data_IF_928706964987
#
_entry.id   IF_928706964987
#
_cell.length_a   1.000
_cell.length_b   1.000
_cell.length_c   1.000
_cell.angle_alpha   90.00
_cell.angle_beta   90.00
_cell.angle_gamma   90.00
#
_symmetry.space_group_name_H-M   'P 1'
#
loop_
_entity.id
_entity.type
_entity.pdbx_description
1 polymer ?
#
# COMPACT_ATOMS: atom_id res chain seq x y z
N UNK A 1 -1.96 -3.14 -5.03
CA UNK A 1 -2.00 -2.41 -6.41
C UNK A 1 -3.01 -3.08 -6.55
N UNK A 2 -3.79 -1.88 -7.42
CA UNK A 2 -5.43 -2.31 -7.54
C UNK A 2 -5.25 -1.14 -8.99
N UNK A 3 -5.80 -1.84 -10.39
CA UNK A 3 -6.23 -0.95 -11.73
C UNK A 3 -7.78 -0.54 -11.17
N UNK A 4 -8.80 -1.23 -10.48
CA UNK A 4 -9.78 -0.74 -10.24
C UNK A 4 -10.23 -0.10 -8.97
N UNK A 5 -10.72 1.11 -9.17
CA UNK A 5 -10.82 2.23 -7.90
C UNK A 5 -11.45 1.62 -6.65
N UNK A 6 -12.54 1.27 -6.95
CA UNK A 6 -13.75 -0.35 -7.11
C UNK A 6 -13.11 -0.84 -5.54
N UNK A 7 -12.45 -1.99 -6.31
CA UNK A 7 -11.24 -2.89 -5.44
C UNK A 7 -10.37 -2.33 -4.45
N UNK A 8 -9.61 -1.46 -4.87
CA UNK A 8 -9.13 -0.27 -3.79
C UNK A 8 -9.47 0.12 -2.64
N UNK A 9 -10.91 0.73 -2.91
CA UNK A 9 -11.99 0.84 -1.75
C UNK A 9 -12.34 -0.22 -1.22
N UNK A 10 -12.80 -0.91 -1.46
CA UNK A 10 -12.93 -2.37 -0.33
C UNK A 10 -11.82 -2.63 0.40
N UNK A 11 -10.59 -2.85 -0.13
CA UNK A 11 -9.38 -3.17 0.36
C UNK A 11 -9.07 -2.19 1.46
N UNK A 12 -9.60 -0.51 1.70
CA UNK A 12 -9.38 0.23 2.32
C UNK A 12 -10.45 -0.28 3.55
N UNK A 13 -11.92 -0.18 3.24
CA UNK A 13 -12.66 -0.34 4.00
C UNK A 13 -12.53 -1.32 5.16
N UNK A 14 -11.89 -2.72 4.44
CA UNK A 14 -11.64 -3.52 5.31
C UNK A 14 -10.60 -3.29 6.21
N UNK A 15 -8.81 -2.56 5.58
CA UNK A 15 -8.10 -1.62 6.08
C UNK A 15 -8.84 -0.81 7.44
N UNK A 16 -10.02 -0.62 7.06
CA UNK A 16 -10.65 0.99 8.23
C UNK A 16 -11.42 -0.09 9.40
N UNK A 17 -11.69 -1.40 8.92
CA UNK A 17 -12.24 -2.40 10.08
C UNK A 17 -11.07 -2.74 11.25
N UNK A 18 -9.91 -2.81 10.94
CA UNK A 18 -8.52 -3.24 11.65
C UNK A 18 -8.36 -4.49 11.20
N UNK A 19 -8.47 -5.01 10.12
CA UNK A 19 -7.92 -5.82 8.87
C UNK A 19 -6.62 -5.95 8.57
N UNK A 20 -5.45 -6.35 9.18
CA UNK A 20 -3.94 -6.65 9.03
C UNK A 20 -4.12 -6.03 7.31
N UNK A 21 -3.11 -5.61 7.63
CA UNK A 21 -2.53 -4.68 5.54
C UNK A 21 -2.06 -5.98 4.88
N UNK A 22 -1.23 -7.22 5.48
CA UNK A 22 -0.71 -8.11 4.83
C UNK A 22 -2.36 -9.12 4.63
N UNK A 23 -2.95 -9.43 5.02
CA UNK A 23 -4.11 -10.01 4.27
C UNK A 23 -5.14 -9.56 3.46
N UNK A 24 -5.21 -8.16 3.71
CA UNK A 24 -6.14 -7.26 2.87
C UNK A 24 -5.10 -7.38 1.14
N UNK A 25 -3.98 -7.00 1.57
CA UNK A 25 -2.90 -7.21 0.11
C UNK A 25 -2.97 -8.28 -0.50
N UNK A 26 -3.32 -9.65 0.61
CA UNK A 26 -3.05 -10.66 -0.46
C UNK A 26 -4.62 -11.36 -1.15
N UNK A 27 -6.10 -10.37 -0.34
CA UNK A 27 -6.75 -10.61 -1.20
C UNK A 27 -6.97 -9.72 -2.31
N UNK A 28 -6.40 -8.39 -2.14
CA UNK A 28 -7.43 -7.69 -2.75
C UNK A 28 -6.02 -6.45 -3.82
N UNK A 29 -4.71 -7.34 -3.70
CA UNK A 29 -3.35 -6.74 -4.32
C UNK A 29 -3.22 -6.81 -5.48
N UNK A 30 -2.92 -6.70 -6.99
CA UNK A 30 -2.43 -7.69 -8.27
C UNK A 30 -1.00 -7.93 -8.23
N UNK A 31 -0.44 -7.17 -7.45
CA UNK A 31 1.09 -7.12 -7.69
C UNK A 31 2.00 -8.03 -6.89
N UNK A 32 1.87 -8.07 -5.56
CA UNK A 32 2.36 -8.94 -4.76
C UNK A 32 1.55 -9.57 -3.26
N UNK A 33 0.31 -9.51 -4.18
CA UNK A 33 -0.77 -10.65 -2.78
C UNK A 33 -0.38 -11.19 -2.56
N UNK A 34 0.25 -12.54 -3.25
CA UNK A 34 0.98 -13.52 -2.48
C UNK A 34 2.20 -13.37 -1.12
N UNK A 35 2.97 -12.18 -1.22
CA UNK A 35 3.39 -12.17 -0.38
C UNK A 35 3.16 -10.69 0.77
N UNK A 36 1.94 -10.72 0.99
CA UNK A 36 1.45 -9.60 1.61
C UNK A 36 1.12 -7.87 1.15
N UNK A 37 2.03 -8.06 -0.23
CA UNK A 37 1.89 -6.50 -0.37
C UNK A 37 3.47 -6.14 -0.10
N UNK A 38 4.28 -7.02 0.38
CA UNK A 38 5.73 -6.47 0.86
C UNK A 38 6.61 -6.90 -0.93
N UNK A 39 7.16 -5.40 -0.37
CA UNK A 39 8.02 -4.76 -1.94
C UNK A 39 9.78 -5.13 -1.47
N UNK A 40 9.70 -5.17 0.31
CA UNK A 40 11.10 -5.28 0.68
C UNK A 40 11.51 -3.80 0.65
N UNK A 41 12.79 -3.61 1.24
CA UNK A 41 13.88 -2.29 0.93
C UNK A 41 13.60 -1.73 -0.80
N UNK A 42 12.81 -0.71 -0.70
CA UNK A 42 12.86 0.56 -1.38
C UNK A 42 13.88 1.50 -1.63
N UNK A 43 14.95 1.66 -2.45
CA UNK A 43 15.55 3.13 -2.78
C UNK A 43 15.14 3.89 -3.52
N UNK A 44 15.07 5.15 -2.84
CA UNK A 44 14.77 6.14 -3.81
C UNK A 44 15.37 5.99 -5.05
N UNK A 45 14.63 6.13 -6.05
CA UNK A 45 14.66 6.48 -7.74
C UNK A 45 14.06 5.31 -7.86
N UNK A 46 13.88 3.80 -6.97
CA UNK A 46 13.39 2.60 -7.90
C UNK A 46 11.88 2.91 -7.86
N UNK A 47 10.79 3.51 -7.42
CA UNK A 47 9.58 3.50 -7.59
C UNK A 47 9.27 4.70 -7.99
N UNK A 48 7.75 4.74 -8.84
CA UNK A 48 7.75 5.71 -9.42
C UNK A 48 7.55 7.07 -8.97
N UNK A 49 7.37 8.23 -9.46
CA UNK A 49 7.32 9.35 -8.36
C UNK A 49 6.07 9.67 -7.25
N UNK A 50 4.97 9.53 -7.98
CA UNK A 50 3.87 9.62 -7.06
C UNK A 50 3.66 8.49 -5.74
N UNK A 51 4.19 7.31 -5.93
CA UNK A 51 4.38 6.19 -5.16
C UNK A 51 5.12 6.20 -3.90
N UNK A 52 6.37 6.84 -4.75
CA UNK A 52 7.74 7.74 -4.07
C UNK A 52 7.26 8.05 -2.92
N UNK A 53 6.85 9.56 -3.12
CA UNK A 53 6.32 10.73 -2.32
C UNK A 53 5.47 10.45 -0.80
N UNK A 54 4.51 9.76 -1.87
CA UNK A 54 3.83 9.24 -0.74
C UNK A 54 4.43 8.13 0.28
N UNK A 55 5.13 7.41 0.01
CA UNK A 55 5.56 6.02 0.90
C UNK A 55 6.56 6.86 1.21
N UNK A 56 6.91 8.38 1.11
CA UNK A 56 8.19 8.87 1.76
C UNK A 56 7.79 10.26 2.81
N UNK A 57 6.18 10.51 2.47
CA UNK A 57 5.90 10.88 3.19
C UNK A 57 4.60 10.41 4.70
N UNK A 58 4.63 9.32 4.05
CA UNK A 58 4.04 7.95 5.38
C UNK A 58 5.13 8.05 6.31
N UNK A 59 4.67 7.92 7.75
CA UNK A 59 5.42 7.41 8.79
C UNK A 59 5.25 5.93 8.99
N UNK A 60 6.53 5.49 9.42
CA UNK A 60 6.44 3.84 9.09
C UNK A 60 6.02 3.51 10.41
N UNK A 61 5.36 2.21 10.29
CA UNK A 61 4.17 1.61 11.25
C UNK A 61 4.19 0.07 11.29
N UNK A 62 3.60 -0.72 11.70
CA UNK A 62 3.43 -1.74 11.62
C UNK A 62 2.13 -2.57 11.19
N UNK A 63 2.31 -3.81 10.82
CA UNK A 63 1.25 -4.19 9.96
C UNK A 63 0.12 -4.54 10.95
N UNK A 64 0.00 -4.82 12.42
CA UNK A 64 -1.07 -4.33 13.05
C UNK A 64 -1.50 -3.04 13.48
N UNK A 65 -0.56 -1.65 13.46
CA UNK A 65 -1.09 -0.52 13.25
C UNK A 65 -0.41 -0.18 11.88
N UNK A 66 -1.29 -0.15 11.15
CA UNK A 66 -0.75 0.29 9.93
C UNK A 66 -1.14 1.91 9.73
N UNK A 67 0.02 2.77 9.23
CA UNK A 67 -0.14 3.93 8.71
C UNK A 67 -0.04 3.49 7.19
N UNK A 68 -0.99 4.14 6.82
CA UNK A 68 -1.47 3.87 5.37
C UNK A 68 -1.58 5.13 4.39
N UNK A 69 -1.40 5.43 3.41
CA UNK A 69 -2.01 6.74 2.37
C UNK A 69 -3.54 6.25 2.22
N UNK A 70 -4.45 7.53 2.71
CA UNK A 70 -6.34 8.15 2.66
C UNK A 70 -6.05 9.41 2.15
N UNK A 71 -6.37 9.64 0.92
CA UNK A 71 -6.93 8.33 -0.01
C UNK A 71 -5.65 7.77 -1.15
N UNK A 72 -5.92 6.68 -1.70
CA UNK A 72 -4.98 5.88 -2.68
C UNK A 72 -4.17 6.48 -3.22
N UNK A 73 -2.70 6.23 -3.24
CA UNK A 73 -2.11 7.17 -4.70
C UNK A 73 -2.10 6.34 -5.94
N UNK A 74 -2.96 7.25 -7.11
CA UNK A 74 -3.05 6.99 -8.44
C UNK A 74 -1.65 7.10 -9.05
N UNK A 75 -0.94 5.93 -9.87
CA UNK A 75 -0.34 6.10 -10.47
C UNK A 75 -0.41 5.67 -11.87
N UNK A 76 -0.02 5.67 -13.06
CA UNK A 76 0.30 5.02 -14.44
C UNK A 76 -0.32 3.78 -14.16
N UNK A 77 0.06 2.77 -13.13
CA UNK A 77 -0.40 1.31 -13.37
C UNK A 77 -1.79 1.76 -12.35
N UNK A 78 -2.42 2.63 -11.64
CA UNK A 78 -3.33 2.22 -10.90
C UNK A 78 -3.70 2.72 -9.81
N UNK A 79 -4.29 2.34 -8.50
CA UNK A 79 -4.57 2.84 -7.28
C UNK A 79 -3.79 1.87 -6.32
N UNK A 80 -3.08 2.60 -5.60
CA UNK A 80 -2.13 1.67 -4.62
C UNK A 80 -2.03 2.46 -2.81
N UNK A 81 -2.82 1.49 -2.23
CA UNK A 81 -2.52 1.56 -0.89
C UNK A 81 -1.24 1.69 -0.37
N UNK A 82 -0.26 2.68 0.15
CA UNK A 82 0.88 2.22 0.67
C UNK A 82 1.52 2.33 1.96
N UNK A 83 1.82 1.29 2.30
CA UNK A 83 2.34 1.17 4.00
C UNK A 83 3.89 0.80 4.01
N UNK A 84 4.40 1.81 5.14
CA UNK A 84 6.12 2.32 5.28
C UNK A 84 6.08 1.43 6.77
N UNK A 85 6.90 0.29 6.91
CA UNK A 85 7.07 -0.43 8.06
C UNK A 85 8.45 0.56 8.54
N UNK A 86 9.88 0.92 7.91
CA UNK A 86 10.62 1.14 8.25
C UNK A 86 11.27 2.11 7.22
N UNK A 87 12.52 3.21 7.65
CA UNK A 87 12.85 4.14 6.53
C UNK A 87 13.84 4.49 7.16
N UNK A 88 15.39 4.46 6.21
CA UNK A 88 16.33 4.46 6.43
C UNK A 88 17.45 5.52 5.73
#
# INVERSE_FOLDING_TARGET
MCEKHSKCMEAMEELKKGEHFNTVAEKYSEDKARSGGDLGWMTRGSMVGPFQDAAFELTPSTVNKPIYTDPPVKTKFGYHIIMVEGRK
#
